data_IF_872628741738
#
_entry.id   IF_872628741738
#
_cell.length_a   1.000
_cell.length_b   1.000
_cell.length_c   1.000
_cell.angle_alpha   90.00
_cell.angle_beta   90.00
_cell.angle_gamma   90.00
#
_symmetry.space_group_name_H-M   'P 1'
#
loop_
_entity.id
_entity.type
_entity.pdbx_description
1 polymer ?
#
# COMPACT_ATOMS: atom_id res chain seq x y z
N UNK A 1 -29.07 -1.84 2.78
CA UNK A 1 -28.69 -1.89 4.29
C UNK A 1 -27.03 -1.81 4.54
N UNK A 2 -25.84 -1.16 5.04
CA UNK A 2 -25.09 -1.92 5.07
C UNK A 2 -25.02 -2.50 6.27
N UNK A 3 -24.15 -3.78 6.27
CA UNK A 3 -24.08 -4.65 7.50
C UNK A 3 -22.82 -4.46 8.34
N UNK A 4 -21.71 -3.65 7.01
CA UNK A 4 -20.42 -3.15 7.86
C UNK A 4 -20.71 -2.33 8.13
N UNK A 5 -19.61 -2.12 9.56
CA UNK A 5 -19.63 -1.11 9.95
C UNK A 5 -17.90 -0.77 9.78
N UNK A 6 -17.27 -1.13 9.03
CA UNK A 6 -16.16 -0.94 8.47
C UNK A 6 -16.21 -0.12 6.81
N UNK A 7 -15.16 0.69 6.78
CA UNK A 7 -14.58 0.82 5.03
C UNK A 7 -13.10 0.80 4.97
N UNK A 8 -13.00 0.23 3.88
CA UNK A 8 -11.55 0.06 3.69
C UNK A 8 -11.08 0.76 2.47
N UNK A 9 -9.88 1.85 2.35
CA UNK A 9 -10.01 2.45 1.44
C UNK A 9 -8.39 1.97 1.05
N UNK A 10 -8.52 1.72 -0.33
CA UNK A 10 -6.55 1.09 -0.99
C UNK A 10 -6.28 2.01 -1.95
N UNK A 11 -5.31 1.86 -1.89
CA UNK A 11 -4.57 2.30 -3.64
C UNK A 11 -5.08 2.23 -4.82
N UNK A 12 -4.78 0.79 -5.42
CA UNK A 12 -5.72 0.51 -6.23
C UNK A 12 -6.18 -1.31 -6.19
N UNK A 13 -5.65 -2.23 -6.96
CA UNK A 13 -5.86 -3.37 -6.46
C UNK A 13 -5.22 -4.47 -4.99
N UNK A 14 -4.38 -3.42 -4.12
CA UNK A 14 -3.93 -3.63 -2.95
C UNK A 14 -4.91 -5.03 -2.49
N UNK A 15 -6.28 -4.35 -2.04
CA UNK A 15 -7.35 -5.52 -1.65
C UNK A 15 -7.41 -6.71 -2.18
N UNK A 16 -6.71 -7.37 -3.19
CA UNK A 16 -6.29 -8.47 -3.56
C UNK A 16 -5.21 -8.84 -2.81
N UNK A 17 -4.39 -8.64 -2.08
CA UNK A 17 -2.79 -8.81 -1.64
C UNK A 17 -3.16 -8.91 -0.06
N UNK A 18 -4.15 -7.79 0.54
CA UNK A 18 -4.59 -7.93 1.53
C UNK A 18 -5.63 -8.99 1.96
N UNK A 19 -6.54 -9.33 1.40
CA UNK A 19 -7.18 -10.16 1.78
C UNK A 19 -6.38 -11.70 1.69
N UNK A 20 -5.49 -11.68 0.35
CA UNK A 20 -4.24 -13.39 0.62
C UNK A 20 -3.68 -13.20 1.94
N UNK A 21 -3.50 -12.61 1.90
CA UNK A 21 -2.21 -12.65 3.50
C UNK A 21 -3.81 -12.57 4.68
N UNK A 22 -4.67 -11.95 5.07
CA UNK A 22 -5.93 -12.40 5.81
C UNK A 22 -6.00 -13.71 5.70
N UNK A 23 -6.21 -14.16 4.59
CA UNK A 23 -6.45 -15.70 4.70
C UNK A 23 -5.62 -16.47 5.04
N UNK A 24 -4.13 -16.48 5.20
CA UNK A 24 -3.58 -17.03 5.62
C UNK A 24 -2.67 -16.65 7.02
N UNK A 25 -2.84 -15.78 7.61
CA UNK A 25 -2.52 -15.36 8.45
C UNK A 25 -3.54 -15.13 9.91
N UNK A 26 -4.86 -15.68 9.42
CA UNK A 26 -5.99 -14.89 10.21
C UNK A 26 -6.76 -16.68 10.63
N UNK A 27 -7.36 -16.70 11.47
CA UNK A 27 -8.12 -17.89 12.15
C UNK A 27 -9.10 -17.67 11.09
N UNK A 28 -9.35 -19.14 11.00
CA UNK A 28 -10.62 -19.38 9.51
C UNK A 28 -11.87 -18.93 10.80
N UNK A 29 -11.86 -18.81 12.01
CA UNK A 29 -12.70 -18.15 12.64
C UNK A 29 -13.21 -16.69 12.53
N UNK A 30 -12.03 -16.02 11.96
CA UNK A 30 -12.01 -13.95 12.40
C UNK A 30 -13.07 -13.45 10.83
N UNK A 31 -13.36 -12.65 10.92
CA UNK A 31 -14.04 -11.67 9.99
C UNK A 31 -13.17 -12.00 8.79
N UNK A 32 -13.86 -12.69 7.46
CA UNK A 32 -13.59 -11.94 6.64
C UNK A 32 -13.30 -10.36 6.09
N UNK A 33 -12.24 -10.30 5.60
CA UNK A 33 -12.49 -9.12 4.93
C UNK A 33 -13.10 -8.89 3.31
N UNK A 34 -13.72 -9.87 2.83
CA UNK A 34 -14.54 -10.03 1.43
C UNK A 34 -16.02 -9.41 2.33
N UNK A 35 -16.25 -9.41 3.77
CA UNK A 35 -17.40 -8.63 3.85
C UNK A 35 -17.14 -7.40 4.62
N UNK A 36 -16.30 -7.13 4.01
CA UNK A 36 -15.95 -5.27 4.38
C UNK A 36 -15.82 -4.79 3.15
N UNK A 37 -17.02 -3.72 2.83
CA UNK A 37 -16.65 -2.60 2.10
C UNK A 37 -14.96 -2.24 1.60
N UNK A 38 -14.75 -2.18 0.67
CA UNK A 38 -13.41 -1.72 -0.15
C UNK A 38 -13.96 -0.71 -1.23
N UNK A 39 -12.84 0.48 -1.29
CA UNK A 39 -12.95 1.38 -2.52
C UNK A 39 -11.62 1.62 -2.77
N UNK A 40 -11.25 1.52 -4.29
CA UNK A 40 -10.03 1.80 -4.83
C UNK A 40 -9.91 3.12 -5.07
N UNK A 41 -8.71 4.57 -4.28
CA UNK A 41 -8.88 6.07 -4.01
C UNK A 41 -7.68 6.30 -5.38
N UNK A 42 -7.35 5.43 -6.23
CA UNK A 42 -6.28 6.03 -7.16
C UNK A 42 -5.07 6.45 -6.96
N UNK A 43 -4.35 6.19 -5.62
CA UNK A 43 -3.36 6.52 -4.75
C UNK A 43 -2.90 8.10 -3.94
N UNK A 44 -2.34 8.23 -4.06
CA UNK A 44 -2.00 9.60 -3.28
C UNK A 44 -2.69 11.10 -3.87
N UNK A 45 -3.22 10.86 -5.20
CA UNK A 45 -3.66 12.15 -5.62
C UNK A 45 -5.28 11.93 -5.46
N UNK A 46 -5.71 10.24 -5.28
CA UNK A 46 -7.33 10.22 -4.68
C UNK A 46 -7.90 10.98 -3.65
N UNK A 47 -6.75 11.12 -2.95
CA UNK A 47 -7.03 10.94 -0.95
C UNK A 47 -8.19 12.73 -1.11
N UNK A 48 -8.17 13.72 -1.40
CA UNK A 48 -8.99 14.78 -1.48
C UNK A 48 -10.48 13.88 -1.17
N UNK A 49 -10.54 13.18 -2.68
CA UNK A 49 -11.81 12.82 -3.47
C UNK A 49 -12.27 11.61 -2.03
N UNK A 50 -11.50 11.00 -1.50
CA UNK A 50 -11.45 9.57 -0.50
C UNK A 50 -12.13 10.32 0.91
N UNK A 51 -11.18 11.35 1.38
CA UNK A 51 -11.69 12.31 2.55
C UNK A 51 -12.93 12.89 1.95
N UNK A 52 -13.75 13.54 1.05
CA UNK A 52 -14.89 13.80 0.66
C UNK A 52 -15.86 13.08 0.88
N UNK A 53 -15.43 11.80 0.50
CA UNK A 53 -16.72 10.81 0.64
C UNK A 53 -16.88 9.75 1.93
N UNK A 54 -15.65 10.20 2.55
CA UNK A 54 -15.56 9.26 4.03
C UNK A 54 -16.30 10.46 4.82
N UNK A 55 -16.39 11.58 4.65
CA UNK A 55 -17.59 12.42 5.79
C UNK A 55 -18.56 12.67 5.62
N UNK A 56 -18.66 12.67 4.21
CA UNK A 56 -20.70 12.06 3.42
C UNK A 56 -21.04 10.63 4.11
N UNK A 57 -20.40 10.09 3.70
CA UNK A 57 -20.74 8.70 4.53
C UNK A 57 -21.11 8.74 6.27
N UNK A 58 -19.95 9.67 6.84
CA UNK A 58 -20.23 9.36 8.18
C UNK A 58 -20.98 10.81 8.86
N UNK A 59 -21.48 11.24 7.83
CA UNK A 59 -22.73 12.66 7.90
C UNK A 59 -24.13 11.83 7.71
N UNK A 60 -23.71 10.92 6.55
CA UNK A 60 -25.53 10.20 6.31
C UNK A 60 -25.87 9.16 6.94
N UNK A 61 -24.82 8.46 8.17
CA UNK A 61 -25.33 7.12 8.51
C UNK A 61 -25.33 7.48 10.10
N UNK A 62 -26.28 7.32 10.85
CA UNK A 62 -26.23 7.89 12.32
C UNK A 62 -25.87 6.83 12.91
N UNK A 63 -24.97 5.69 12.82
CA UNK A 63 -24.18 4.87 13.17
C UNK A 63 -22.69 4.96 12.75
N UNK A 64 -21.96 5.08 13.70
CA UNK A 64 -19.96 5.45 13.47
C UNK A 64 -19.93 4.54 12.52
N UNK A 65 -19.27 4.47 11.15
CA UNK A 65 -18.40 3.99 10.20
C UNK A 65 -16.90 4.25 10.70
N UNK A 66 -15.87 2.76 10.52
CA UNK A 66 -14.89 2.80 10.94
C UNK A 66 -14.04 2.99 9.55
N UNK A 67 -13.19 4.20 9.36
CA UNK A 67 -12.60 4.05 7.93
C UNK A 67 -11.47 3.90 8.43
N UNK A 68 -10.57 2.76 7.67
CA UNK A 68 -9.09 2.47 7.28
C UNK A 68 -8.37 2.46 6.13
N UNK A 69 -7.51 3.28 5.96
CA UNK A 69 -7.07 3.60 4.48
C UNK A 69 -5.32 2.68 4.59
N UNK A 70 -5.01 2.22 3.69
CA UNK A 70 -3.79 1.68 3.01
C UNK A 70 -2.95 2.25 1.91
N UNK A 71 -2.02 2.46 2.04
CA UNK A 71 -1.33 3.46 1.15
C UNK A 71 0.14 2.98 0.87
N UNK A 72 0.42 2.59 -0.78
CA UNK A 72 1.86 2.55 -0.97
C UNK A 72 2.62 3.65 -0.27
N UNK A 73 4.28 3.93 0.40
CA UNK A 73 5.04 5.07 0.27
C UNK A 73 5.36 5.98 -0.85
N UNK A 74 5.63 4.96 -1.99
CA UNK A 74 6.30 5.48 -2.85
C UNK A 74 7.18 6.17 -2.77
N UNK A 75 7.87 7.67 -3.47
CA UNK A 75 8.87 8.54 -3.00
C UNK A 75 8.23 10.02 -2.38
N UNK A 76 7.34 9.35 -1.54
CA UNK A 76 7.05 10.62 -0.89
C UNK A 76 7.86 10.70 0.39
N UNK A 77 8.03 12.52 0.52
CA UNK A 77 8.96 12.93 1.69
C UNK A 77 7.97 12.20 3.01
N UNK A 78 9.39 12.10 3.92
CA UNK A 78 8.58 11.84 5.04
C UNK A 78 7.53 13.13 5.90
N UNK A 79 7.82 14.21 5.33
CA UNK A 79 6.84 15.42 6.04
C UNK A 79 5.36 15.41 5.03
N UNK A 80 5.60 14.92 4.33
CA UNK A 80 4.31 14.63 3.19
C UNK A 80 3.56 13.44 3.97
N UNK A 81 4.03 12.57 4.70
CA UNK A 81 3.91 11.10 4.88
C UNK A 81 3.26 11.67 6.42
N UNK A 82 3.78 12.48 7.30
CA UNK A 82 3.60 13.00 8.45
C UNK A 82 2.35 13.79 8.28
N UNK A 83 2.28 14.83 6.99
CA UNK A 83 1.15 15.64 7.33
C UNK A 83 -0.20 14.61 6.84
N UNK A 84 0.18 13.73 5.62
CA UNK A 84 -1.42 12.55 5.63
C UNK A 84 -1.87 11.99 6.78
N UNK A 85 -1.09 11.23 7.51
CA UNK A 85 -1.08 10.76 8.81
C UNK A 85 -1.54 11.97 9.74
N UNK A 86 -1.99 13.23 9.63
CA UNK A 86 -2.22 14.13 10.47
C UNK A 86 -3.75 14.45 9.89
N UNK A 87 -3.59 14.80 8.81
CA UNK A 87 -5.25 14.87 8.26
C UNK A 87 -6.11 13.55 8.06
N UNK A 88 -5.56 12.54 7.72
CA UNK A 88 -6.23 10.85 8.06
C UNK A 88 -7.19 11.29 9.61
N UNK A 89 -5.79 11.48 10.39
CA UNK A 89 -6.44 11.14 12.11
C UNK A 89 -7.18 12.85 12.46
N UNK A 90 -7.10 13.82 11.60
CA UNK A 90 -8.35 14.65 12.02
C UNK A 90 -9.56 14.28 11.45
N UNK A 91 -9.99 13.12 10.76
CA UNK A 91 -11.12 13.14 10.08
C UNK A 91 -11.25 11.61 10.16
N UNK A 92 -11.23 11.20 11.79
CA UNK A 92 -10.97 9.90 12.23
C UNK A 92 -10.65 8.45 11.16
N UNK A 93 -10.12 8.71 10.24
CA UNK A 93 -9.38 7.44 9.49
C UNK A 93 -8.27 7.03 9.80
N UNK A 94 -8.29 5.66 10.04
CA UNK A 94 -7.13 4.99 10.37
C UNK A 94 -6.21 4.63 9.74
N UNK A 95 -5.04 5.65 8.99
CA UNK A 95 -4.04 5.52 7.95
C UNK A 95 -2.91 4.61 8.53
N UNK A 96 -2.83 3.84 7.37
CA UNK A 96 -1.53 2.92 7.27
C UNK A 96 -0.73 3.10 6.19
N UNK A 97 0.75 3.50 6.13
CA UNK A 97 1.65 3.89 4.73
C UNK A 97 2.33 2.64 5.26
N UNK A 98 2.76 2.28 3.79
CA UNK A 98 3.87 0.79 4.11
C UNK A 98 4.80 1.40 4.33
N UNK A 99 6.13 0.61 4.90
CA UNK A 99 7.64 0.76 4.97
C UNK A 99 8.06 1.06 3.82
N UNK A 100 8.03 0.18 3.24
CA UNK A 100 8.57 -0.05 1.64
C UNK A 100 7.46 0.32 0.53
N UNK A 101 8.33 0.99 -0.28
CA UNK A 101 7.97 1.55 -1.76
C UNK A 101 6.09 1.08 -1.84
N UNK A 102 6.03 -0.33 -2.24
CA UNK A 102 5.06 -1.01 -2.29
C UNK A 102 4.71 -1.99 -1.87
N UNK A 103 3.20 -2.60 -1.84
CA UNK A 103 3.03 -3.80 -1.33
C UNK A 103 3.79 -5.28 -1.72
N UNK A 104 4.19 -4.75 -2.70
CA UNK A 104 4.83 -5.95 -3.60
C UNK A 104 6.38 -6.06 -2.97
N UNK A 105 6.99 -5.22 -2.60
CA UNK A 105 7.96 -5.41 -1.91
C UNK A 105 8.05 -6.39 -1.05
N UNK A 106 7.26 -6.33 0.07
CA UNK A 106 7.21 -7.43 0.88
C UNK A 106 7.00 -8.89 0.59
N UNK A 107 6.63 -9.57 -0.92
CA UNK A 107 7.11 -10.48 -1.60
C UNK A 107 8.13 -10.82 -1.88
N UNK A 108 9.16 -9.85 -1.83
CA UNK A 108 10.80 -10.21 -2.44
C UNK A 108 11.61 -10.71 -1.07
N UNK A 109 11.39 -12.08 -0.76
CA UNK A 109 11.27 -12.84 -0.05
C UNK A 109 12.44 -13.31 -0.79
N UNK A 110 13.90 -14.34 -0.55
CA UNK A 110 14.09 -15.35 -1.59
C UNK A 110 13.76 -16.34 -1.35
N UNK A 111 12.73 -16.99 0.06
CA UNK A 111 12.92 -18.62 0.26
C UNK A 111 10.88 -18.59 -0.22
N UNK A 112 10.59 -17.09 -0.46
CA UNK A 112 8.93 -17.24 -0.87
C UNK A 112 8.99 -17.54 -2.39
N UNK A 113 10.25 -16.48 -3.18
CA UNK A 113 10.23 -16.62 -4.49
C UNK A 113 10.38 -18.09 -4.89
N UNK A 114 11.69 -18.68 -4.18
CA UNK A 114 12.02 -20.02 -4.23
C UNK A 114 11.02 -21.47 -4.59
N UNK A 115 9.91 -21.14 -3.38
CA UNK A 115 8.75 -21.77 -3.29
C UNK A 115 7.93 -21.17 -4.79
N UNK A 116 7.51 -20.25 -5.05
CA UNK A 116 6.92 -20.31 -6.03
C UNK A 116 7.38 -20.54 -7.29
N UNK A 117 8.69 -20.46 -7.64
CA UNK A 117 9.51 -21.05 -8.52
C UNK A 117 9.47 -22.63 -8.45
N UNK A 118 9.62 -23.23 -7.12
CA UNK A 118 9.37 -24.83 -7.34
C UNK A 118 8.09 -25.66 -7.70
N UNK A 119 7.22 -25.33 -7.76
CA UNK A 119 5.88 -25.37 -8.15
C UNK A 119 5.19 -24.94 -9.56
N UNK A 120 6.14 -24.21 -10.25
CA UNK A 120 5.61 -23.29 -11.24
C UNK A 120 7.10 -24.33 -12.44
N UNK A 121 7.82 -24.60 -11.66
CA UNK A 121 9.02 -25.69 -13.15
C UNK A 121 8.13 -27.10 -12.94
N UNK A 122 8.78 -27.63 -14.33
CA UNK A 122 8.63 -28.99 -14.17
C UNK A 122 10.18 -29.73 -14.56
N UNK A 123 10.33 -30.79 -13.98
CA UNK A 123 11.32 -31.61 -13.98
C UNK A 123 11.91 -32.06 -16.01
N UNK A 124 13.17 -32.10 -15.72
CA UNK A 124 14.30 -32.18 -15.05
C UNK A 124 15.00 -30.40 -14.42
N UNK A 125 14.03 -29.60 -15.09
CA UNK A 125 14.28 -27.93 -13.99
C UNK A 125 14.61 -28.55 -12.70
N UNK A 126 15.17 -27.45 -11.81
CA UNK A 126 15.88 -27.23 -11.07
C UNK A 126 15.45 -25.69 -10.16
N UNK A 127 15.10 -25.55 -9.47
CA UNK A 127 14.80 -23.95 -8.94
C UNK A 127 16.04 -23.31 -8.15
N UNK A 128 16.67 -22.16 -8.54
CA UNK A 128 17.32 -21.54 -7.90
C UNK A 128 17.67 -21.38 -6.22
N UNK A 129 18.72 -21.48 -6.21
CA UNK A 129 18.69 -21.43 -4.72
C UNK A 129 18.40 -20.12 -3.82
N UNK A 130 18.41 -19.78 -2.47
CA UNK A 130 18.09 -18.92 -1.96
C UNK A 130 18.83 -17.90 -2.18
N UNK A 131 19.98 -18.08 -1.81
CA UNK A 131 21.63 -17.20 -2.30
C UNK A 131 21.34 -16.62 -3.47
N UNK A 132 21.32 -17.59 -4.87
CA UNK A 132 21.02 -17.16 -5.90
C UNK A 132 19.77 -16.28 -6.25
N UNK A 133 18.89 -16.53 -5.93
CA UNK A 133 17.73 -15.28 -5.79
C UNK A 133 17.94 -13.97 -4.61
N UNK A 134 18.65 -13.92 -3.52
CA UNK A 134 19.26 -12.89 -3.32
C UNK A 134 20.15 -12.24 -3.66
N UNK A 135 20.89 -12.47 -4.33
CA UNK A 135 22.11 -12.14 -5.46
C UNK A 135 21.56 -11.79 -6.64
N UNK A 136 20.40 -12.16 -7.26
CA UNK A 136 19.40 -11.66 -8.12
C UNK A 136 18.95 -10.49 -7.93
N UNK A 137 18.24 -10.34 -6.67
CA UNK A 137 17.75 -9.67 -6.48
C UNK A 137 18.08 -8.43 -5.76
N UNK A 138 19.47 -8.21 -5.07
CA UNK A 138 20.75 -7.35 -5.07
C UNK A 138 21.01 -6.56 -6.63
N UNK A 139 21.18 -7.35 -7.39
CA UNK A 139 21.89 -7.48 -8.78
C UNK A 139 20.55 -5.98 -9.53
N UNK A 140 19.48 -6.72 -9.42
CA UNK A 140 18.34 -5.98 -9.95
C UNK A 140 18.09 -4.53 -9.48
N UNK A 141 18.39 -4.49 -7.96
CA UNK A 141 17.95 -3.37 -7.28
C UNK A 141 18.89 -2.55 -7.40
N UNK A 142 20.58 -3.00 -7.64
CA UNK A 142 21.35 -1.87 -7.82
C UNK A 142 21.18 -1.40 -9.64
N UNK A 143 20.75 -1.99 -10.34
CA UNK A 143 20.71 -1.41 -11.89
C UNK A 143 19.15 -0.39 -11.52
N UNK A 144 18.12 -0.53 -10.74
CA UNK A 144 17.35 0.32 -11.00
C UNK A 144 17.79 1.61 -9.67
N UNK A 145 18.79 1.40 -8.65
CA UNK A 145 18.60 2.48 -8.16
C UNK A 145 19.58 4.13 -8.51
N UNK A 146 19.77 4.26 -9.89
CA UNK A 146 19.77 5.79 -10.53
C UNK A 146 18.31 6.60 -10.82
N UNK A 147 17.80 5.03 -10.97
CA UNK A 147 16.04 5.50 -11.55
C UNK A 147 15.36 6.00 -10.52
N UNK A 148 15.66 5.44 -9.36
CA UNK A 148 14.69 5.44 -8.53
C UNK A 148 15.48 6.80 -7.54
N UNK A 149 16.85 7.24 -7.38
CA UNK A 149 17.46 8.19 -6.98
C UNK A 149 16.72 9.54 -8.36
N UNK A 150 16.54 9.46 -9.58
CA UNK A 150 16.21 10.63 -10.42
C UNK A 150 14.60 10.47 -9.90
N UNK A 151 14.20 9.62 -9.49
CA UNK A 151 12.74 9.42 -8.87
C UNK A 151 12.17 10.67 -8.11
N UNK A 152 13.07 10.21 -6.29
CA UNK A 152 13.00 10.55 -5.62
C UNK A 152 13.04 11.79 -5.38
N UNK A 153 14.39 12.55 -6.50
CA UNK A 153 14.67 14.02 -6.21
C UNK A 153 13.89 14.67 -7.25
N UNK A 154 12.99 14.01 -8.03
CA UNK A 154 12.14 14.56 -8.80
C UNK A 154 10.76 15.11 -7.81
N UNK A 155 10.58 14.04 -6.89
CA UNK A 155 9.76 14.45 -5.74
C UNK A 155 9.99 15.49 -5.01
N UNK A 156 11.14 15.21 -4.67
CA UNK A 156 11.73 16.39 -3.44
C UNK A 156 12.04 18.01 -4.21
N UNK A 157 12.10 17.84 -5.80
CA UNK A 157 11.85 19.11 -6.25
C UNK A 157 10.75 19.60 -6.40
N UNK A 158 9.16 18.76 -7.00
CA UNK A 158 8.23 18.98 -6.31
C UNK A 158 7.19 19.57 -5.41
N UNK A 159 7.50 19.04 -4.66
CA UNK A 159 7.43 19.15 -3.21
C UNK A 159 7.75 20.67 -3.17
N UNK A 160 9.03 21.35 -3.23
CA UNK A 160 9.75 22.19 -2.32
C UNK A 160 9.03 23.56 -3.26
N UNK A 161 9.38 22.80 -5.02
CA UNK A 161 8.52 24.38 -5.49
C UNK A 161 6.77 24.47 -5.61
N UNK A 162 6.21 23.62 -4.41
CA UNK A 162 4.49 23.72 -4.15
C UNK A 162 5.03 24.62 -3.16
N UNK A 163 5.79 24.44 -2.43
CA UNK A 163 5.95 25.22 -0.65
C UNK A 163 6.19 26.50 -1.16
N UNK A 164 7.26 26.80 -2.12
CA UNK A 164 8.12 27.75 -2.43
C UNK A 164 6.75 28.86 -3.36
N UNK A 165 6.34 28.44 -4.12
CA UNK A 165 4.88 28.71 -4.24
C UNK A 165 3.84 29.31 -3.75
N UNK A 166 3.52 28.68 -2.54
CA UNK A 166 2.60 29.26 -1.37
C UNK A 166 3.01 30.57 -0.59
N UNK A 167 4.48 30.47 -0.39
CA UNK A 167 5.49 31.36 0.17
C UNK A 167 5.08 32.99 -0.94
N UNK A 168 4.69 33.07 -2.12
CA UNK A 168 4.95 34.25 -2.98
C UNK A 168 3.99 35.05 -3.29
#
# INVERSE_FOLDING_TARGET
LWRSRALILVEGDDMRVLKRVHDLICAPSSPSLDSIPNWPIGGWGGWSSAIGAVSALQNSVHESIRCYCVLDSDYHLPEEIAERKASARSRGIELHIHSVKEIENFLLVPSLIRRAIERSITPPNVAPSEAEISNQISIIAQELLPIAQDLYVSEFLNANRAAGAALA
#
